data_IF_597730080508
#
_entry.id   IF_597730080508
#
_cell.length_a   1.000
_cell.length_b   1.000
_cell.length_c   1.000
_cell.angle_alpha   90.00
_cell.angle_beta   90.00
_cell.angle_gamma   90.00
#
_symmetry.space_group_name_H-M   'P 1'
#
loop_
_entity.id
_entity.type
_entity.pdbx_description
1 polymer ?
#
# COMPACT_ATOMS: atom_id res chain seq x y z
N UNK A 1 11.53 -15.84 -20.20
CA UNK A 1 11.01 -15.80 -18.54
C UNK A 1 11.26 -15.62 -17.58
N UNK A 2 11.07 -16.74 -17.02
CA UNK A 2 11.48 -16.87 -15.36
C UNK A 2 12.50 -15.69 -15.05
N UNK A 3 13.68 -16.31 -15.58
CA UNK A 3 14.83 -15.40 -15.35
C UNK A 3 14.75 -13.90 -15.17
N UNK A 4 14.33 -13.11 -16.31
CA UNK A 4 13.61 -12.05 -16.87
C UNK A 4 12.36 -11.43 -15.95
N UNK A 5 11.71 -12.26 -15.71
CA UNK A 5 10.58 -11.65 -14.42
C UNK A 5 11.09 -11.81 -13.04
N UNK A 6 12.15 -12.54 -12.85
CA UNK A 6 12.58 -12.75 -11.20
C UNK A 6 13.41 -11.52 -11.47
N UNK A 7 14.04 -11.38 -12.39
CA UNK A 7 15.33 -9.95 -12.45
C UNK A 7 14.74 -8.38 -12.40
N UNK A 8 13.41 -8.42 -12.65
CA UNK A 8 12.33 -7.47 -12.70
C UNK A 8 11.48 -7.48 -11.41
N UNK A 9 11.23 -8.20 -11.05
CA UNK A 9 10.18 -8.33 -9.85
C UNK A 9 10.95 -7.97 -8.12
N UNK A 10 12.47 -8.19 -8.31
CA UNK A 10 13.23 -8.44 -7.26
C UNK A 10 13.42 -6.90 -7.18
N UNK A 11 12.92 -6.11 -6.42
CA UNK A 11 13.68 -4.24 -6.26
C UNK A 11 14.33 -4.45 -5.26
N UNK A 12 14.53 -4.74 -4.15
CA UNK A 12 15.23 -4.71 -3.32
C UNK A 12 16.30 -5.81 -2.64
N UNK A 13 17.52 -5.71 -1.73
CA UNK A 13 18.22 -7.12 -1.57
C UNK A 13 17.61 -7.81 -0.66
N UNK A 14 17.24 -7.49 -0.33
CA UNK A 14 16.36 -8.97 0.93
C UNK A 14 15.41 -9.59 -0.17
N UNK A 15 14.92 -8.89 -0.68
CA UNK A 15 13.43 -10.14 -1.78
C UNK A 15 14.54 -11.15 -2.43
N UNK A 16 15.91 -11.13 -2.70
CA UNK A 16 16.78 -12.12 -2.88
C UNK A 16 16.60 -13.05 -1.71
N UNK A 17 16.94 -13.17 -0.90
CA UNK A 17 16.71 -13.89 0.57
C UNK A 17 15.82 -14.22 0.50
N UNK A 18 14.37 -13.62 0.58
CA UNK A 18 12.76 -14.04 0.92
C UNK A 18 12.60 -14.90 0.03
N UNK A 19 12.76 -14.57 -1.30
CA UNK A 19 12.57 -15.52 -2.48
C UNK A 19 12.79 -16.97 -2.08
N UNK A 20 14.45 -16.75 -1.94
CA UNK A 20 14.90 -18.14 -1.44
C UNK A 20 14.17 -19.01 -0.07
N UNK A 21 13.89 -18.27 0.37
CA UNK A 21 13.36 -18.24 1.95
C UNK A 21 11.67 -19.03 1.67
N UNK A 22 10.82 -18.68 0.80
CA UNK A 22 9.51 -19.18 -0.13
C UNK A 22 10.16 -20.45 -0.91
N UNK A 23 10.66 -20.16 -2.05
CA UNK A 23 11.21 -21.41 -2.89
C UNK A 23 11.85 -22.74 -2.25
N UNK A 24 11.99 -22.88 -0.72
CA UNK A 24 12.45 -23.68 0.08
C UNK A 24 11.56 -24.18 1.32
N UNK A 25 10.28 -23.31 1.24
CA UNK A 25 8.93 -23.25 2.13
C UNK A 25 8.89 -24.48 3.01
N UNK A 26 8.42 -25.71 1.58
CA UNK A 26 8.00 -26.80 1.71
C UNK A 26 9.27 -28.05 1.89
N UNK A 27 9.90 -27.99 0.77
CA UNK A 27 11.50 -28.77 0.84
C UNK A 27 13.10 -27.94 0.09
N UNK A 28 13.75 -27.80 0.78
CA UNK A 28 15.56 -27.88 0.26
C UNK A 28 15.66 -28.78 -0.66
N UNK A 29 15.84 -27.75 -1.90
CA UNK A 29 15.89 -28.19 -3.57
C UNK A 29 16.75 -27.54 -4.19
N UNK A 30 17.82 -27.98 -5.01
CA UNK A 30 18.59 -26.75 -5.92
C UNK A 30 17.64 -26.01 -6.53
N UNK A 31 18.52 -24.78 -6.65
CA UNK A 31 17.57 -23.99 -7.84
C UNK A 31 17.64 -24.19 -8.91
N UNK A 32 17.08 -24.02 -9.88
CA UNK A 32 16.70 -24.16 -10.60
C UNK A 32 17.45 -23.71 -11.96
N UNK A 33 18.21 -23.47 -13.24
CA UNK A 33 18.72 -22.86 -13.96
C UNK A 33 18.84 -21.17 -14.04
N UNK A 34 16.82 -21.28 -14.33
CA UNK A 34 16.87 -20.21 -14.67
C UNK A 34 16.14 -18.81 -13.04
N UNK A 35 16.11 -19.87 -12.35
CA UNK A 35 16.28 -18.64 -10.63
C UNK A 35 17.16 -18.67 -10.62
N UNK A 36 18.36 -19.14 -10.88
CA UNK A 36 19.99 -18.97 -10.57
C UNK A 36 20.22 -17.25 -11.21
N UNK A 37 20.15 -17.84 -12.97
CA UNK A 37 20.01 -16.76 -13.52
C UNK A 37 19.49 -15.14 -13.18
N UNK A 38 17.93 -15.71 -12.66
CA UNK A 38 17.34 -14.18 -12.60
C UNK A 38 17.73 -13.97 -11.47
N UNK A 39 18.59 -14.46 -10.04
CA UNK A 39 18.90 -13.85 -9.22
C UNK A 39 20.18 -13.45 -9.21
N UNK A 40 20.77 -13.86 -10.18
CA UNK A 40 22.33 -13.05 -10.33
C UNK A 40 21.75 -12.15 -11.37
N UNK A 41 21.07 -12.13 -12.04
CA UNK A 41 21.21 -10.89 -12.56
C UNK A 41 20.38 -9.70 -12.02
N UNK A 42 19.21 -9.66 -10.86
CA UNK A 42 19.13 -9.22 -9.88
C UNK A 42 19.76 -8.42 -9.00
N UNK A 43 20.69 -9.47 -8.52
CA UNK A 43 22.02 -9.31 -7.99
C UNK A 43 22.94 -7.66 -8.28
N UNK A 44 23.27 -7.93 -9.51
CA UNK A 44 23.68 -6.87 -9.76
C UNK A 44 23.73 -5.50 -9.58
N UNK A 45 22.13 -5.28 -9.42
CA UNK A 45 21.33 -3.72 -9.43
C UNK A 45 21.87 -3.27 -8.19
N UNK A 46 22.63 -3.80 -7.18
CA UNK A 46 22.60 -3.17 -5.73
C UNK A 46 23.74 -2.58 -5.60
N UNK A 47 23.70 -1.30 -5.14
CA UNK A 47 24.69 -0.88 -4.17
C UNK A 47 25.09 -0.94 -3.09
N UNK A 48 26.06 -0.67 -2.38
CA UNK A 48 26.59 -0.67 -1.05
C UNK A 48 25.49 -0.62 -0.09
N UNK A 49 25.16 0.59 -0.28
CA UNK A 49 24.20 1.36 0.94
C UNK A 49 22.91 0.40 0.83
N UNK A 50 22.35 -0.26 -0.26
CA UNK A 50 21.45 -1.02 -0.53
C UNK A 50 21.35 -2.22 0.29
N UNK A 51 22.65 -2.98 0.17
CA UNK A 51 23.30 -4.10 0.00
C UNK A 51 23.13 -4.25 1.79
N UNK A 52 23.96 -3.24 2.15
CA UNK A 52 24.28 -2.82 4.18
C UNK A 52 22.93 -2.66 4.43
N UNK A 53 22.05 -1.85 4.25
CA UNK A 53 20.50 -1.51 4.80
C UNK A 53 19.42 -2.93 4.84
N UNK A 54 19.73 -3.68 4.03
CA UNK A 54 19.06 -5.10 3.80
C UNK A 54 19.91 -6.42 4.34
N UNK A 55 21.04 -6.05 4.27
CA UNK A 55 21.63 -7.17 4.94
C UNK A 55 21.77 -7.97 6.52
N UNK A 56 20.37 -8.62 6.39
CA UNK A 56 20.04 -8.89 7.67
C UNK A 56 20.36 -10.23 8.06
N UNK A 57 20.46 -10.48 9.38
CA UNK A 57 20.41 -11.84 9.65
C UNK A 57 19.12 -12.67 9.17
N UNK A 58 19.40 -14.35 9.11
CA UNK A 58 17.84 -14.92 8.26
C UNK A 58 18.33 -15.94 8.13
N UNK A 59 17.43 -17.01 7.78
CA UNK A 59 17.66 -18.22 7.23
C UNK A 59 18.72 -18.38 5.90
N UNK A 60 18.31 -17.45 5.22
CA UNK A 60 19.17 -17.42 3.96
C UNK A 60 19.80 -15.50 4.06
N UNK A 61 21.17 -15.38 4.00
CA UNK A 61 21.86 -14.45 3.79
C UNK A 61 21.85 -14.03 2.52
N UNK A 62 22.07 -12.62 2.40
CA UNK A 62 22.68 -11.77 0.88
C UNK A 62 24.18 -12.43 0.27
N UNK A 63 24.86 -13.21 0.89
CA UNK A 63 26.01 -13.87 0.70
C UNK A 63 26.07 -15.54 0.42
N UNK A 64 24.76 -15.52 0.82
CA UNK A 64 24.29 -17.05 0.66
C UNK A 64 23.84 -17.26 -1.01
N UNK A 65 22.84 -16.08 -0.90
CA UNK A 65 22.06 -16.27 -2.73
C UNK A 65 23.20 -16.04 -3.60
N UNK A 66 23.76 -15.28 -3.00
CA UNK A 66 25.07 -14.66 -4.38
C UNK A 66 26.27 -16.21 -4.47
N UNK A 67 26.08 -16.64 -3.58
CA UNK A 67 27.23 -18.27 -3.70
C UNK A 67 25.91 -19.08 -4.46
N UNK A 68 24.81 -19.19 -4.36
CA UNK A 68 23.45 -20.08 -5.01
C UNK A 68 23.09 -19.95 -6.30
N UNK A 69 23.46 -18.52 -6.91
CA UNK A 69 22.93 -17.95 -7.95
C UNK A 69 24.46 -17.55 -9.08
N UNK A 70 25.25 -18.39 -8.51
CA UNK A 70 26.70 -17.98 -9.16
C UNK A 70 26.72 -16.34 -9.89
N UNK A 71 26.32 -15.26 -9.16
CA UNK A 71 26.58 -14.02 -9.78
C UNK A 71 27.75 -13.81 -10.48
N UNK A 72 28.36 -13.04 -11.54
CA UNK A 72 29.70 -12.58 -11.70
C UNK A 72 29.25 -11.84 -11.72
N UNK A 73 30.22 -10.98 -11.63
CA UNK A 73 30.49 -9.53 -10.88
C UNK A 73 30.82 -8.81 -12.51
N UNK A 74 29.91 -7.29 -12.51
CA UNK A 74 30.06 -6.66 -14.09
C UNK A 74 31.90 -5.96 -14.37
N UNK A 75 32.22 -5.64 -13.66
CA UNK A 75 33.47 -4.91 -13.17
C UNK A 75 34.42 -5.34 -11.86
N UNK A 76 35.74 -4.93 -11.65
CA UNK A 76 36.16 -4.95 -10.46
C UNK A 76 35.55 -4.10 -9.27
N UNK A 77 35.03 -2.82 -9.44
CA UNK A 77 34.26 -2.40 -8.16
C UNK A 77 32.93 -2.94 -7.56
N UNK A 78 32.35 -3.58 -8.63
CA UNK A 78 31.34 -4.80 -7.75
C UNK A 78 31.99 -6.08 -7.69
N UNK A 79 33.08 -6.54 -7.88
CA UNK A 79 34.00 -7.53 -7.04
C UNK A 79 34.55 -7.57 -5.81
N UNK A 80 35.04 -6.08 -5.98
CA UNK A 80 35.91 -5.50 -4.36
C UNK A 80 34.56 -5.54 -3.14
N UNK A 81 33.12 -4.60 -3.89
CA UNK A 81 31.98 -4.97 -3.49
C UNK A 81 31.40 -6.15 -2.94
N UNK A 82 30.90 -7.34 -3.25
CA UNK A 82 30.61 -8.27 -3.33
C UNK A 82 31.95 -9.20 -1.89
N UNK A 83 33.06 -8.98 -2.17
CA UNK A 83 34.56 -9.25 -1.41
C UNK A 83 33.82 -9.04 0.02
N UNK A 84 33.43 -7.03 0.26
CA UNK A 84 33.61 -6.84 1.32
C UNK A 84 31.29 -7.62 1.83
N UNK A 85 31.00 -7.80 1.22
CA UNK A 85 29.44 -8.03 1.65
C UNK A 85 30.17 -9.75 2.31
N UNK A 86 30.31 -10.60 1.55
CA UNK A 86 30.99 -12.20 2.02
C UNK A 86 32.06 -11.90 2.94
N UNK A 87 32.85 -10.80 3.18
CA UNK A 87 33.37 -10.93 4.61
C UNK A 87 32.79 -10.04 5.87
N UNK A 88 31.43 -9.71 5.76
CA UNK A 88 30.55 -9.06 6.73
C UNK A 88 31.27 -7.77 6.54
N UNK A 89 31.87 -7.35 6.20
CA UNK A 89 32.79 -5.51 6.01
C UNK A 89 32.04 -4.46 5.32
N UNK A 90 30.61 -4.38 4.87
CA UNK A 90 29.68 -3.74 4.16
C UNK A 90 30.21 -2.41 4.98
N UNK A 91 30.09 -1.01 4.39
CA UNK A 91 29.89 0.30 5.24
C UNK A 91 28.50 0.19 5.97
N UNK A 92 28.79 0.57 6.97
CA UNK A 92 27.72 0.54 8.18
C UNK A 92 26.96 1.96 7.36
N UNK A 93 25.45 1.78 6.61
CA UNK A 93 24.38 2.11 6.14
C UNK A 93 23.93 3.43 6.92
N UNK A 94 23.87 4.74 6.47
CA UNK A 94 23.71 6.11 6.65
C UNK A 94 22.08 5.72 6.90
N UNK A 95 21.53 5.29 7.31
CA UNK A 95 20.11 5.12 7.64
C UNK A 95 19.18 6.07 8.73
N UNK A 96 18.35 6.37 8.93
CA UNK A 96 17.64 7.55 9.88
C UNK A 96 17.54 6.51 11.44
N UNK A 97 17.49 5.04 10.97
CA UNK A 97 17.97 4.18 12.66
C UNK A 97 19.11 4.73 13.39
N UNK A 98 20.41 4.37 12.30
CA UNK A 98 21.68 4.63 12.82
C UNK A 98 21.72 6.20 13.08
N UNK A 99 21.44 6.70 12.22
CA UNK A 99 21.74 8.45 12.25
C UNK A 99 21.29 7.94 13.45
N UNK A 100 19.85 8.33 14.22
CA UNK A 100 19.32 8.62 15.37
C UNK A 100 20.03 8.23 16.95
N UNK A 101 20.74 6.64 16.70
CA UNK A 101 21.25 5.88 17.44
C UNK A 101 22.51 6.14 17.51
N UNK A 102 23.69 6.62 16.62
CA UNK A 102 24.71 7.01 16.72
C UNK A 102 25.04 8.49 16.89
N UNK A 103 26.28 8.41 17.95
CA UNK A 103 26.75 9.85 18.32
C UNK A 103 25.74 10.34 19.40
N UNK A 104 26.40 10.55 20.59
CA UNK A 104 25.88 11.77 21.05
C UNK A 104 25.97 13.38 21.15
N UNK A 105 26.91 13.75 20.03
CA UNK A 105 27.15 14.88 20.36
C UNK A 105 26.31 15.78 19.39
N UNK A 106 25.43 14.91 18.63
CA UNK A 106 24.69 16.18 17.53
C UNK A 106 22.97 15.74 18.51
N UNK A 107 22.16 17.12 18.39
CA UNK A 107 20.76 16.59 19.15
C UNK A 107 20.17 15.84 17.93
N UNK A 108 19.07 15.28 17.96
CA UNK A 108 18.32 14.66 17.71
C UNK A 108 16.95 15.02 16.30
N UNK A 109 16.88 16.20 17.22
CA UNK A 109 16.45 17.38 16.31
C UNK A 109 17.54 17.77 15.32
N UNK A 110 18.95 18.11 14.80
CA UNK A 110 19.71 18.43 13.76
C UNK A 110 19.62 16.93 13.23
N UNK A 111 19.53 15.90 13.30
CA UNK A 111 19.48 14.59 12.53
C UNK A 111 18.74 14.19 12.00
N UNK A 112 17.57 14.44 12.19
CA UNK A 112 16.20 14.70 11.52
C UNK A 112 15.73 15.84 10.62
N UNK A 113 16.56 17.20 11.04
CA UNK A 113 16.83 18.11 9.81
C UNK A 113 17.94 18.14 9.12
N UNK A 114 19.06 17.19 9.02
CA UNK A 114 20.00 16.97 8.40
C UNK A 114 19.25 15.96 7.04
N UNK A 115 18.58 14.78 7.73
CA UNK A 115 17.90 13.32 6.87
C UNK A 115 16.90 14.09 5.78
N UNK A 116 16.37 15.31 6.45
CA UNK A 116 15.14 15.99 5.36
C UNK A 116 15.62 17.15 4.48
N UNK A 117 16.68 17.62 4.63
CA UNK A 117 17.61 18.51 4.18
C UNK A 117 18.63 17.69 2.73
N UNK A 118 19.11 16.39 3.38
CA UNK A 118 19.43 15.45 2.15
C UNK A 118 19.38 14.56 1.39
N UNK A 119 17.03 14.81 1.57
CA UNK A 119 16.50 13.62 1.18
C UNK A 119 16.41 12.41 1.35
N UNK A 120 17.49 11.86 2.43
CA UNK A 120 17.95 10.34 2.96
C UNK A 120 16.41 9.77 3.56
N UNK A 121 15.53 10.39 3.37
CA UNK A 121 14.36 9.71 4.69
C UNK A 121 13.53 8.81 3.04
N UNK A 122 12.91 7.66 3.25
CA UNK A 122 11.90 7.59 2.35
C UNK A 122 10.83 7.46 2.51
N UNK A 123 9.45 7.69 1.89
CA UNK A 123 8.23 8.05 2.21
C UNK A 123 7.62 7.12 3.41
N UNK A 124 7.78 6.10 3.59
CA UNK A 124 7.20 5.37 4.60
C UNK A 124 8.10 5.77 6.09
N UNK A 125 8.96 6.17 5.91
CA UNK A 125 10.23 6.43 7.43
C UNK A 125 9.59 7.80 8.09
N UNK A 126 9.52 8.43 6.93
CA UNK A 126 8.97 10.07 7.03
C UNK A 126 7.31 9.96 7.52
N UNK A 127 6.48 9.30 7.26
CA UNK A 127 5.33 9.29 7.78
C UNK A 127 4.72 8.48 9.11
N UNK A 128 5.98 7.73 9.00
CA UNK A 128 5.67 7.06 10.52
C UNK A 128 6.88 7.66 11.55
N UNK A 129 7.43 8.77 11.02
CA UNK A 129 7.92 9.03 12.02
C UNK A 129 7.62 11.09 12.61
N UNK A 130 6.32 11.83 12.21
CA UNK A 130 6.17 12.78 11.96
C UNK A 130 6.15 13.05 13.54
N UNK A 131 5.20 12.27 14.50
CA UNK A 131 5.08 12.56 15.95
C UNK A 131 6.61 12.68 16.48
N UNK A 132 7.75 11.72 16.14
CA UNK A 132 9.48 11.78 16.61
C UNK A 132 9.30 13.12 16.42
N UNK A 133 9.45 13.48 14.87
CA UNK A 133 9.70 15.05 14.54
C UNK A 133 9.27 16.53 14.88
N UNK A 134 7.79 15.94 15.96
CA UNK A 134 7.66 17.12 16.26
C UNK A 134 7.85 17.32 17.95
N UNK A 135 7.94 16.36 18.78
CA UNK A 135 8.50 15.89 19.61
C UNK A 135 9.84 16.39 19.53
N UNK A 136 10.65 16.53 19.22
CA UNK A 136 11.83 16.50 18.83
C UNK A 136 12.47 18.25 18.58
N UNK A 137 11.16 19.04 18.62
CA UNK A 137 10.79 20.16 17.99
C UNK A 137 11.70 20.80 16.63
N UNK A 138 11.74 19.52 15.85
CA UNK A 138 12.33 19.85 14.12
C UNK A 138 11.64 20.62 13.47
N UNK A 139 12.71 21.58 12.51
CA UNK A 139 11.54 22.46 11.66
C UNK A 139 10.30 22.16 10.47
N UNK A 140 9.42 22.95 11.21
CA UNK A 140 7.85 22.26 10.04
C UNK A 140 8.30 22.41 8.85
N UNK A 141 8.64 23.94 8.49
CA UNK A 141 9.01 24.41 7.10
C UNK A 141 9.33 23.24 6.43
N UNK A 142 10.39 22.27 6.67
CA UNK A 142 11.44 21.01 6.25
C UNK A 142 10.47 19.83 6.22
N UNK A 143 9.70 19.57 7.24
CA UNK A 143 8.67 18.17 7.15
C UNK A 143 7.79 18.26 6.15
N UNK A 144 7.04 20.04 6.22
CA UNK A 144 5.67 19.96 5.00
C UNK A 144 6.92 20.14 3.39
N UNK A 145 7.94 20.32 3.82
CA UNK A 145 8.35 20.57 2.28
C UNK A 145 8.64 19.03 1.82
N UNK A 146 9.38 18.37 2.43
CA UNK A 146 9.60 16.89 3.08
C UNK A 146 7.77 16.05 2.27
N UNK A 147 6.96 16.29 2.92
CA UNK A 147 5.85 16.16 2.36
C UNK A 147 5.22 16.23 1.34
N UNK A 148 5.81 17.46 0.31
CA UNK A 148 5.59 17.62 -0.62
C UNK A 148 6.48 17.50 -1.44
N UNK A 149 7.21 16.76 -1.13
CA UNK A 149 8.58 15.93 -2.23
C UNK A 149 8.13 14.59 -2.43
N UNK A 150 7.25 13.94 -1.29
CA UNK A 150 7.48 12.24 -0.87
C UNK A 150 7.02 11.93 -2.51
N UNK A 151 8.17 10.82 -2.44
CA UNK A 151 7.04 9.52 -3.54
C UNK A 151 6.38 8.83 -3.00
N UNK A 152 5.53 8.77 -3.92
CA UNK A 152 4.12 7.93 -3.24
C UNK A 152 4.28 6.68 -3.83
N UNK A 153 4.31 6.35 -5.37
CA UNK A 153 4.38 5.23 -6.09
C UNK A 153 4.40 3.54 -5.16
N UNK A 154 4.37 4.04 -4.05
CA UNK A 154 4.69 2.24 -3.13
C UNK A 154 3.94 2.66 -1.34
N UNK A 155 3.28 4.07 -1.58
CA UNK A 155 2.58 4.07 -0.15
C UNK A 155 1.35 3.87 -0.15
N UNK A 156 0.59 2.98 0.52
CA UNK A 156 -0.68 2.50 0.65
C UNK A 156 -1.35 3.89 0.74
N UNK A 157 -2.58 3.99 1.21
CA UNK A 157 -3.28 5.37 1.11
C UNK A 157 -3.53 5.56 2.70
N UNK A 158 -4.07 4.16 3.69
CA UNK A 158 -4.26 4.05 4.84
C UNK A 158 -2.96 4.37 5.59
N UNK A 159 -1.90 4.64 5.04
CA UNK A 159 -0.58 5.10 5.82
C UNK A 159 -0.92 6.52 6.01
N UNK A 160 -1.48 7.29 4.97
CA UNK A 160 -1.51 8.97 5.76
C UNK A 160 -2.79 8.91 6.47
N UNK A 161 -3.41 8.08 6.62
CA UNK A 161 -4.53 8.22 7.68
C UNK A 161 -3.66 7.77 8.77
N UNK A 162 -2.90 6.78 8.86
CA UNK A 162 -2.04 6.78 10.22
C UNK A 162 -1.16 7.88 10.76
N UNK A 163 -0.16 8.43 9.33
CA UNK A 163 0.31 9.33 9.79
C UNK A 163 -0.42 10.45 10.11
N UNK A 164 -1.88 10.95 9.71
CA UNK A 164 -2.74 11.99 10.38
C UNK A 164 -2.79 11.56 11.83
N UNK A 165 -3.13 10.65 12.50
CA UNK A 165 -4.35 9.98 13.18
C UNK A 165 -2.87 10.59 14.33
N UNK A 166 -1.38 10.88 14.17
CA UNK A 166 -0.52 11.07 14.75
C UNK A 166 -0.21 12.57 14.69
N UNK A 167 0.17 12.96 13.67
CA UNK A 167 -0.11 14.03 13.61
C UNK A 167 -1.10 15.16 12.64
N UNK A 168 -2.20 15.76 13.37
CA UNK A 168 -3.20 16.07 12.57
C UNK A 168 -3.33 17.13 12.06
N UNK A 169 -2.23 18.60 12.63
CA UNK A 169 -1.82 19.57 12.46
C UNK A 169 -1.02 19.66 10.72
N UNK A 170 -0.54 18.46 10.42
CA UNK A 170 -0.25 18.16 8.56
C UNK A 170 -1.08 17.57 8.21
N UNK A 171 -2.33 17.07 8.36
CA UNK A 171 -3.38 16.79 7.57
C UNK A 171 -3.48 17.48 6.16
N UNK A 172 -3.24 18.48 5.77
CA UNK A 172 -3.37 19.49 4.28
C UNK A 172 -2.25 18.81 3.85
N UNK A 173 -1.24 18.46 4.12
CA UNK A 173 0.29 18.21 3.36
C UNK A 173 0.07 16.47 3.44
N UNK A 174 -0.57 15.94 4.20
CA UNK A 174 -0.54 14.59 4.09
C UNK A 174 -1.74 14.22 2.88
N UNK A 175 -3.03 14.88 3.23
CA UNK A 175 -4.06 14.73 2.20
C UNK A 175 -3.38 14.98 0.79
N UNK A 176 -2.65 16.43 0.06
CA UNK A 176 -2.03 16.24 -0.66
C UNK A 176 -1.06 15.42 -0.89
N UNK A 177 -0.17 15.13 -0.54
CA UNK A 177 0.58 13.74 -0.68
C UNK A 177 -0.14 12.76 -1.08
N UNK A 178 -0.94 12.33 -0.12
CA UNK A 178 -1.52 10.85 -0.70
C UNK A 178 -2.51 10.99 -1.99
N UNK A 179 -2.91 11.90 -2.37
CA UNK A 179 -3.64 12.59 -3.41
C UNK A 179 -2.40 12.42 -5.33
N UNK A 180 -1.53 12.45 -5.17
CA UNK A 180 -0.37 12.29 -5.64
C UNK A 180 -0.21 11.29 -6.48
N UNK A 181 -0.38 10.02 -5.50
CA UNK A 181 -0.56 8.82 -6.55
C UNK A 181 -1.86 8.70 -7.70
N UNK A 182 -2.51 9.59 -7.03
CA UNK A 182 -3.85 9.67 -8.54
C UNK A 182 -3.49 10.72 -9.76
N UNK A 183 -2.00 11.17 -10.08
CA UNK A 183 -2.23 11.93 -10.87
C UNK A 183 -1.58 11.52 -12.20
N UNK A 184 -1.08 9.90 -12.11
CA UNK A 184 -1.44 8.96 -13.57
C UNK A 184 -2.66 8.08 -13.63
N UNK A 185 -3.68 8.72 -13.16
CA UNK A 185 -5.09 7.69 -13.14
C UNK A 185 -6.11 9.37 -13.93
N UNK A 186 -6.60 8.67 -15.17
CA UNK A 186 -7.96 9.44 -15.61
C UNK A 186 -8.72 8.90 -14.67
N UNK A 187 -9.88 10.32 -14.97
CA UNK A 187 -11.25 9.89 -14.70
C UNK A 187 -11.76 9.05 -14.97
N UNK A 188 -12.77 8.63 -13.89
CA UNK A 188 -13.91 7.65 -13.79
C UNK A 188 -15.29 8.00 -14.89
N UNK A 189 -15.71 7.86 -16.31
CA UNK A 189 -16.99 8.82 -16.38
C UNK A 189 -18.21 7.93 -15.48
N UNK A 190 -19.09 8.90 -15.88
CA UNK A 190 -20.53 8.21 -15.19
C UNK A 190 -20.56 8.55 -13.80
N UNK A 191 -21.82 7.62 -13.08
CA UNK A 191 -22.38 8.13 -12.06
C UNK A 191 -21.93 6.72 -11.50
N UNK A 192 -21.33 7.04 -10.24
CA UNK A 192 -20.81 6.04 -9.59
C UNK A 192 -21.71 6.09 -8.00
N UNK A 193 -21.87 4.56 -7.32
CA UNK A 193 -22.43 4.59 -6.09
C UNK A 193 -20.73 3.98 -5.82
N UNK A 194 -20.61 4.49 -4.47
CA UNK A 194 -19.50 3.86 -3.75
C UNK A 194 -19.96 3.49 -2.37
N UNK A 195 -20.14 2.49 -1.99
CA UNK A 195 -20.55 2.08 -0.83
C UNK A 195 -19.32 1.46 0.41
N UNK A 196 -19.38 1.99 1.32
CA UNK A 196 -18.30 1.82 2.09
C UNK A 196 -18.65 0.91 3.71
N UNK A 197 -18.29 -0.26 3.87
CA UNK A 197 -18.65 -1.42 4.89
C UNK A 197 -18.17 -0.51 6.18
N UNK A 198 -18.64 -0.56 7.33
CA UNK A 198 -18.27 -0.08 8.83
C UNK A 198 -19.16 -0.97 9.72
N UNK A 199 -19.40 -2.06 8.80
CA UNK A 199 -20.02 -3.03 10.14
C UNK A 199 -18.84 -3.57 11.18
N UNK A 200 -19.02 -4.28 12.34
CA UNK A 200 -18.16 -4.72 13.22
C UNK A 200 -16.57 -5.35 12.87
N UNK A 201 -17.11 -6.37 11.71
CA UNK A 201 -16.04 -7.21 11.09
C UNK A 201 -14.37 -6.06 10.94
N UNK A 202 -15.40 -5.16 9.54
CA UNK A 202 -14.36 -3.51 9.64
C UNK A 202 -13.36 -3.41 10.54
N UNK A 203 -13.82 -3.33 11.99
CA UNK A 203 -12.75 -2.97 13.23
C UNK A 203 -11.48 -3.95 13.36
N UNK A 204 -11.71 -5.08 12.61
CA UNK A 204 -10.70 -5.80 12.53
C UNK A 204 -9.44 -5.34 12.06
N UNK A 205 -8.00 -5.84 12.99
CA UNK A 205 -6.74 -5.73 12.23
C UNK A 205 -6.56 -6.37 10.67
N UNK A 206 -5.73 -5.57 10.07
CA UNK A 206 -5.51 -5.95 8.86
C UNK A 206 -4.84 -6.90 8.64
N UNK A 207 -3.90 -7.02 10.05
CA UNK A 207 -2.77 -7.97 10.25
C UNK A 207 -2.17 -8.40 11.07
N UNK A 208 -1.82 -9.22 11.94
CA UNK A 208 -1.21 -9.72 13.52
C UNK A 208 -0.15 -8.69 13.61
N UNK A 209 0.15 -7.88 12.67
CA UNK A 209 1.79 -6.99 12.72
C UNK A 209 1.04 -5.02 12.57
N UNK A 210 -0.53 -5.24 12.12
CA UNK A 210 -0.71 -4.12 11.67
C UNK A 210 -1.39 -3.36 12.78
N UNK A 211 -1.01 -2.06 13.19
CA UNK A 211 -2.12 -1.43 14.12
C UNK A 211 -3.39 -0.70 13.38
N UNK A 212 -3.16 -0.74 11.98
CA UNK A 212 -3.81 -0.45 11.23
C UNK A 212 -5.40 -1.17 10.67
N UNK A 213 -6.65 -0.70 10.75
CA UNK A 213 -8.03 -1.81 10.66
C UNK A 213 -7.94 -2.04 9.27
N UNK A 214 -8.91 -3.05 8.92
CA UNK A 214 -9.98 -2.69 7.40
C UNK A 214 -10.41 -1.84 7.12
N UNK A 215 -10.86 -1.14 7.65
CA UNK A 215 -12.10 0.37 8.10
C UNK A 215 -11.07 1.33 7.60
N UNK A 216 -9.68 1.73 8.35
CA UNK A 216 -8.87 2.31 7.14
C UNK A 216 -8.20 2.38 6.18
N UNK A 217 -8.42 0.95 5.71
CA UNK A 217 -7.75 0.52 4.57
C UNK A 217 -9.59 0.82 3.53
N UNK A 218 -10.19 0.44 4.08
CA UNK A 218 -11.75 1.10 3.09
C UNK A 218 -11.77 2.68 2.96
N UNK A 219 -11.73 3.46 3.97
CA UNK A 219 -11.55 4.76 4.19
C UNK A 219 -10.39 5.69 3.06
N UNK A 220 -9.47 5.05 3.39
CA UNK A 220 -8.05 5.36 2.43
C UNK A 220 -8.80 5.06 0.85
N UNK A 221 -9.09 3.85 0.39
CA UNK A 221 -9.56 3.99 -0.60
C UNK A 221 -10.90 4.60 -1.16
N UNK A 222 -11.85 4.44 -0.31
CA UNK A 222 -12.54 5.60 -0.67
C UNK A 222 -12.30 7.28 -0.89
N UNK A 223 -11.31 7.31 -0.54
CA UNK A 223 -11.08 8.86 -0.13
C UNK A 223 -10.53 9.46 -1.87
N UNK A 224 -9.68 8.10 -2.33
CA UNK A 224 -9.37 7.74 -3.28
C UNK A 224 -10.01 7.88 -4.91
N UNK A 225 -10.97 6.90 -4.40
CA UNK A 225 -12.05 6.68 -5.45
C UNK A 225 -13.34 7.94 -5.52
N UNK A 226 -13.32 8.96 -4.69
CA UNK A 226 -14.27 9.99 -5.10
C UNK A 226 -13.62 11.00 -5.39
N UNK A 227 -11.84 11.05 -5.59
CA UNK A 227 -11.05 11.68 -6.06
C UNK A 227 -10.90 11.38 -8.14
N UNK A 228 -11.22 10.12 -8.12
CA UNK A 228 -11.55 10.00 -9.48
C UNK A 228 -12.56 9.73 -10.40
N UNK A 229 -13.82 9.11 -9.30
CA UNK A 229 -15.29 9.08 -9.92
C UNK A 229 -15.44 10.62 -10.30
N UNK A 230 -16.25 10.93 -11.59
CA UNK A 230 -16.90 12.10 -12.07
C UNK A 230 -18.16 12.66 -11.22
N UNK A 231 -18.89 11.54 -11.25
CA UNK A 231 -20.35 11.97 -10.60
C UNK A 231 -20.32 10.45 -9.09
N UNK A 232 -20.08 11.41 -8.48
CA UNK A 232 -20.36 9.88 -6.84
C UNK A 232 -21.20 10.25 -5.88
N UNK A 233 -21.94 9.15 -5.85
CA UNK A 233 -22.81 8.96 -4.59
C UNK A 233 -22.41 8.27 -3.25
N UNK A 234 -21.61 8.58 -2.10
CA UNK A 234 -21.40 7.81 -1.26
C UNK A 234 -22.18 7.18 -0.28
N UNK A 235 -22.23 5.85 0.34
CA UNK A 235 -22.84 5.50 1.46
C UNK A 235 -22.20 4.57 2.15
N UNK A 236 -21.93 4.60 3.44
CA UNK A 236 -21.74 4.02 4.26
C UNK A 236 -22.70 2.81 4.79
N UNK A 237 -22.29 1.93 4.89
CA UNK A 237 -23.49 0.54 5.42
C UNK A 237 -23.20 -0.75 6.30
N UNK A 238 -23.77 -0.81 7.32
CA UNK A 238 -23.96 -2.02 8.40
C UNK A 238 -24.75 -2.67 8.29
N UNK A 239 -26.03 -2.45 9.52
CA UNK A 239 -27.48 -2.72 9.54
C UNK A 239 -28.42 -2.01 8.34
N UNK A 240 -27.97 -1.11 8.47
CA UNK A 240 -28.50 -0.09 7.32
C UNK A 240 -27.53 0.49 6.14
N UNK A 241 -28.04 0.56 4.95
CA UNK A 241 -27.24 1.82 4.33
C UNK A 241 -27.45 3.81 5.01
N UNK A 242 -26.63 4.27 4.97
CA UNK A 242 -26.55 5.95 5.09
C UNK A 242 -25.59 6.81 3.93
N UNK A 243 -26.34 7.75 3.41
CA UNK A 243 -25.96 8.32 2.58
C UNK A 243 -24.87 9.82 3.12
N UNK A 244 -23.80 8.72 2.56
CA UNK A 244 -22.73 10.05 2.96
C UNK A 244 -22.45 11.59 1.96
N UNK A 245 -22.27 12.54 2.32
CA UNK A 245 -21.53 13.66 2.09
C UNK A 245 -20.20 13.48 1.30
N UNK A 246 -20.05 13.64 -0.08
CA UNK A 246 -18.90 13.01 -1.05
C UNK A 246 -17.87 14.13 -0.55
N UNK A 247 -17.78 14.65 0.62
CA UNK A 247 -16.65 15.39 0.78
C UNK A 247 -15.27 14.87 0.34
N UNK A 248 -14.14 15.56 0.25
CA UNK A 248 -12.58 15.42 0.02
C UNK A 248 -11.74 14.83 0.71
N UNK A 249 -10.75 13.74 0.75
CA UNK A 249 -9.82 13.83 1.43
C UNK A 249 -10.55 12.91 3.48
N UNK A 250 -9.50 14.04 4.69
CA UNK A 250 -10.01 13.23 5.50
C UNK A 250 -11.13 13.60 5.91
N UNK A 251 -11.76 15.05 5.45
CA UNK A 251 -13.32 15.18 6.00
C UNK A 251 -14.44 13.95 5.05
N UNK A 252 -13.88 13.33 4.29
CA UNK A 252 -15.07 12.02 3.88
C UNK A 252 -14.60 10.82 5.03
N UNK A 253 -13.62 11.01 5.06
CA UNK A 253 -13.24 9.76 6.18
C UNK A 253 -14.07 9.81 7.27
N UNK A 254 -14.14 11.12 8.15
CA UNK A 254 -14.88 11.53 9.16
C UNK A 254 -15.78 11.40 8.94
N UNK A 255 -16.69 11.94 7.49
CA UNK A 255 -18.18 11.81 7.74
C UNK A 255 -18.26 10.43 7.77
N UNK A 256 -17.43 9.32 6.64
CA UNK A 256 -17.81 8.11 7.26
C UNK A 256 -17.84 7.57 8.77
N UNK A 257 -16.82 7.76 9.03
CA UNK A 257 -16.35 7.02 10.61
C UNK A 257 -17.55 7.63 11.64
N UNK A 258 -18.27 8.93 11.41
CA UNK A 258 -19.54 9.52 12.28
C UNK A 258 -20.65 9.24 11.58
N UNK A 259 -20.81 8.69 10.69
CA UNK A 259 -22.35 8.51 9.37
C UNK A 259 -23.56 7.36 10.46
N UNK A 260 -22.84 6.56 10.91
CA UNK A 260 -23.40 5.60 11.75
C UNK A 260 -22.72 4.65 13.01
N UNK A 261 -23.48 4.12 13.78
CA UNK A 261 -23.07 3.06 14.74
C UNK A 261 -22.46 1.63 13.75
N UNK A 262 -21.59 0.72 14.32
CA UNK A 262 -20.86 -0.02 13.84
C UNK A 262 -22.00 -1.85 14.36
N UNK A 263 -22.20 -2.27 13.03
CA UNK A 263 -23.00 -3.57 13.37
C UNK A 263 -22.65 -4.65 12.77
N UNK A 264 -23.94 -5.72 12.55
CA UNK A 264 -23.77 -6.71 11.41
C UNK A 264 -23.85 -6.17 10.03
N UNK A 265 -23.37 -6.58 9.27
CA UNK A 265 -23.29 -6.98 7.63
C UNK A 265 -24.31 -7.65 6.89
N UNK A 266 -25.35 -6.20 6.58
CA UNK A 266 -26.53 -6.64 5.82
C UNK A 266 -26.71 -6.54 4.30
N UNK A 267 -25.27 -6.72 3.91
CA UNK A 267 -24.62 -6.35 2.34
C UNK A 267 -26.32 -6.01 1.11
N UNK A 268 -26.47 -7.13 1.33
CA UNK A 268 -27.91 -7.73 0.00
C UNK A 268 -28.58 -6.58 0.34
N UNK A 269 -28.88 -6.27 1.51
CA UNK A 269 -30.35 -5.37 1.50
C UNK A 269 -29.81 -3.97 1.19
N UNK A 270 -28.39 -3.59 1.61
CA UNK A 270 -28.18 -2.10 1.45
C UNK A 270 -28.07 -1.99 -0.08
N UNK A 271 -27.50 -3.10 -0.68
CA UNK A 271 -26.90 -3.16 -2.47
C UNK A 271 -28.93 -2.85 -2.58
N UNK A 272 -29.68 -3.52 -2.58
CA UNK A 272 -30.94 -3.69 -2.91
C UNK A 272 -31.45 -1.85 -2.83
N UNK A 273 -31.32 -1.69 -1.45
CA UNK A 273 -32.36 -0.26 -1.24
C UNK A 273 -31.70 0.82 -1.65
N UNK A 274 -29.77 0.39 -2.19
CA UNK A 274 -29.28 1.86 -2.77
C UNK A 274 -29.77 1.66 -4.60
N UNK A 275 -30.02 0.56 -4.74
CA UNK A 275 -30.11 0.46 -6.25
C UNK A 275 -31.78 0.65 -6.58
N UNK A 276 -32.72 0.74 -5.68
CA UNK A 276 -33.79 1.52 -5.67
C UNK A 276 -34.07 2.45 -5.74
N UNK A 277 -33.41 3.26 -4.82
CA UNK A 277 -32.87 4.49 -4.65
C UNK A 277 -32.38 5.67 -5.64
N UNK A 278 -31.32 5.19 -6.31
CA UNK A 278 -30.50 5.77 -6.98
C UNK A 278 -30.34 4.89 -8.88
N UNK A 279 -31.26 6.39 -9.70
CA UNK A 279 -31.71 5.48 -10.52
C UNK A 279 -30.17 6.49 -11.44
N UNK A 280 -30.18 5.95 -12.72
CA UNK A 280 -28.93 6.12 -13.47
C UNK A 280 -27.64 5.77 -13.46
N UNK A 281 -27.31 4.61 -12.09
CA UNK A 281 -26.19 4.39 -12.02
C UNK A 281 -24.96 3.21 -13.27
N UNK A 282 -24.46 4.06 -13.70
CA UNK A 282 -22.95 3.48 -14.29
C UNK A 282 -22.19 2.12 -14.10
N UNK A 283 -21.93 3.01 -12.39
CA UNK A 283 -21.37 1.99 -11.84
C UNK A 283 -21.60 1.45 -10.39
N UNK A 284 -21.41 0.40 -9.62
CA UNK A 284 -21.26 0.78 -8.11
C UNK A 284 -19.76 -0.25 -7.82
N UNK A 285 -19.10 0.68 -6.81
CA UNK A 285 -17.79 -0.11 -5.79
C UNK A 285 -18.23 -0.50 -4.76
N UNK A 286 -18.55 -1.65 -4.46
CA UNK A 286 -18.41 -1.59 -2.39
C UNK A 286 -17.27 -2.59 -2.14
N UNK A 287 -17.04 -1.26 -0.81
CA UNK A 287 -15.16 -2.07 -0.17
C UNK A 287 -15.73 -2.61 1.41
N UNK A 288 -15.38 -3.49 1.26
CA UNK A 288 -15.85 -4.71 2.25
C UNK A 288 -14.93 -5.98 2.63
N UNK A 289 -14.80 -6.37 3.76
CA UNK A 289 -14.37 -7.66 4.36
C UNK A 289 -14.79 -9.11 3.55
N UNK A 290 -16.43 -8.56 2.89
CA UNK A 290 -17.06 -10.15 2.46
C UNK A 290 -17.65 -10.57 3.26
N UNK A 291 -17.51 -9.94 4.39
CA UNK A 291 -18.55 -10.88 5.24
C UNK A 291 -20.49 -10.13 5.45
N UNK A 292 -21.08 -11.23 4.67
CA UNK A 292 -22.74 -10.61 4.64
C UNK A 292 -23.50 -11.79 5.61
N UNK A 293 -24.69 -11.31 6.46
CA UNK A 293 -25.42 -12.32 6.78
C UNK A 293 -26.72 -12.42 5.90
N UNK A 294 -26.20 -11.76 4.92
CA UNK A 294 -27.75 -11.70 3.46
C UNK A 294 -26.99 -12.20 2.37
N UNK A 295 -28.24 -12.59 1.39
CA UNK A 295 -27.66 -12.79 -0.45
C UNK A 295 -27.76 -11.47 -0.62
N UNK A 296 -26.17 -11.59 -1.44
CA UNK A 296 -25.69 -10.19 -2.28
C UNK A 296 -26.40 -10.46 -3.97
N UNK A 297 -27.33 -9.61 -3.74
CA UNK A 297 -27.99 -9.88 -5.15
C UNK A 297 -27.13 -9.73 -6.61
N UNK A 298 -27.72 -10.01 -7.70
CA UNK A 298 -27.20 -9.60 -8.81
C UNK A 298 -27.05 -8.04 -9.17
N UNK A 299 -25.87 -6.96 -9.57
CA UNK A 299 -26.25 -5.77 -9.39
C UNK A 299 -26.83 -5.08 -10.95
N UNK A 300 -27.77 -4.33 -10.68
CA UNK A 300 -28.32 -3.55 -12.14
C UNK A 300 -28.04 -2.15 -12.55
N UNK A 301 -26.49 -2.74 -13.26
CA UNK A 301 -25.88 -1.65 -13.54
C UNK A 301 -24.88 -1.84 -14.39
N UNK A 302 -24.16 -1.11 -15.27
CA UNK A 302 -23.28 -1.67 -16.45
C UNK A 302 -21.78 -2.41 -16.08
N UNK A 303 -21.70 -1.68 -14.98
CA UNK A 303 -20.49 -2.33 -13.91
C UNK A 303 -20.55 -2.48 -12.37
N UNK A 304 -19.80 -3.69 -12.12
CA UNK A 304 -19.99 -3.59 -10.34
C UNK A 304 -18.68 -4.29 -9.79
N UNK A 305 -18.09 -3.77 -8.95
CA UNK A 305 -16.81 -4.37 -8.53
C UNK A 305 -17.16 -4.34 -6.79
N UNK A 306 -16.54 -5.46 -6.57
CA UNK A 306 -16.70 -6.08 -4.79
C UNK A 306 -15.28 -5.60 -4.57
N UNK A 307 -14.58 -4.62 -3.60
CA UNK A 307 -13.68 -4.92 -2.96
C UNK A 307 -13.28 -5.37 -1.55
N UNK A 308 -12.43 -6.72 -1.82
CA UNK A 308 -11.48 -7.10 -0.61
C UNK A 308 -10.79 -6.86 -0.10
N UNK A 309 -10.88 -5.82 1.20
CA UNK A 309 -9.70 -5.28 1.84
C UNK A 309 -9.49 -6.38 2.78
N UNK A 310 -9.83 -7.55 3.13
CA UNK A 310 -9.10 -8.13 4.00
C UNK A 310 -8.29 -9.60 3.83
N UNK A 311 -8.96 -9.76 2.52
CA UNK A 311 -7.78 -10.88 1.54
C UNK A 311 -8.52 -12.62 2.13
N UNK A 312 -10.01 -12.38 2.61
CA UNK A 312 -10.62 -13.77 2.51
C UNK A 312 -10.30 -14.65 1.62
N UNK A 313 -10.49 -15.76 2.14
CA UNK A 313 -10.03 -16.64 0.47
C UNK A 313 -11.47 -16.91 -0.21
N UNK A 314 -12.47 -17.34 0.56
CA UNK A 314 -14.13 -17.04 -0.04
C UNK A 314 -15.13 -15.71 0.14
N UNK A 315 -15.06 -15.65 -1.19
CA UNK A 315 -15.98 -14.55 -1.14
C UNK A 315 -17.70 -14.04 -1.26
N UNK A 316 -18.41 -13.68 -1.52
CA UNK A 316 -19.74 -13.38 -1.31
C UNK A 316 -20.45 -13.10 -3.21
N UNK A 317 -21.24 -12.97 -3.53
CA UNK A 317 -21.75 -12.44 -4.67
C UNK A 317 -21.10 -12.96 -5.91
N UNK A 318 -21.24 -13.88 -6.15
CA UNK A 318 -20.10 -15.26 -7.03
C UNK A 318 -21.10 -14.90 -8.39
N UNK A 319 -20.58 -14.54 -9.74
CA UNK A 319 -21.54 -14.24 -11.31
C UNK A 319 -21.45 -13.09 -11.49
N UNK A 320 -22.23 -12.10 -11.52
CA UNK A 320 -22.15 -10.78 -11.79
C UNK A 320 -21.48 -9.63 -11.60
N UNK A 321 -21.07 -9.94 -10.22
CA UNK A 321 -20.25 -9.19 -9.99
C UNK A 321 -18.70 -9.49 -10.27
N UNK A 322 -17.38 -8.22 -10.05
CA UNK A 322 -16.02 -8.12 -10.00
C UNK A 322 -15.27 -8.22 -8.95
N UNK A 323 -14.73 -9.62 -8.51
CA UNK A 323 -14.27 -9.36 -7.69
C UNK A 323 -12.64 -8.84 -7.70
N UNK A 324 -11.73 -7.93 -6.73
CA UNK A 324 -11.08 -7.40 -6.62
C UNK A 324 -10.51 -7.66 -5.16
N UNK A 325 -9.36 -8.09 -5.14
CA UNK A 325 -8.61 -8.04 -3.18
C UNK A 325 -7.53 -7.12 -3.58
N UNK A 326 -7.20 -6.80 -2.20
CA UNK A 326 -6.47 -5.15 -1.67
C UNK A 326 -7.01 -4.08 -1.33
N UNK A 327 -5.72 -2.70 -1.32
CA UNK A 327 -5.76 -1.72 -0.41
C UNK A 327 -5.14 -0.82 -1.19
N UNK A 328 -5.15 -0.53 -2.37
CA UNK A 328 -3.78 0.32 -3.27
C UNK A 328 -4.42 1.25 -4.00
N UNK A 329 -3.98 2.14 -4.76
CA UNK A 329 -4.10 2.95 -6.01
C UNK A 329 -4.07 1.82 -7.16
N UNK A 330 -3.52 0.90 -7.39
CA UNK A 330 -4.18 -0.26 -8.03
C UNK A 330 -5.06 -0.74 -8.66
N UNK A 331 -5.94 -0.47 -7.53
CA UNK A 331 -7.22 -1.04 -7.54
C UNK A 331 -8.05 -0.46 -8.59
N UNK A 332 -7.68 1.12 -8.78
CA UNK A 332 -8.10 2.08 -9.65
C UNK A 332 -7.65 2.06 -10.88
N UNK A 333 -6.37 1.58 -11.11
CA UNK A 333 -6.21 0.86 -12.23
C UNK A 333 -6.69 0.18 -12.88
N UNK A 334 -6.88 -1.61 -11.88
CA UNK A 334 -7.58 -2.07 -12.67
C UNK A 334 -9.09 -2.07 -12.79
N UNK A 335 -9.78 -1.15 -12.30
CA UNK A 335 -11.11 -0.97 -12.89
C UNK A 335 -10.84 0.17 -14.04
N UNK A 336 -10.24 0.86 -14.41
CA UNK A 336 -10.19 1.50 -15.70
C UNK A 336 -10.06 0.82 -16.75
N UNK A 337 -8.51 -0.17 -16.47
CA UNK A 337 -8.53 -1.32 -17.51
C UNK A 337 -9.69 -1.85 -17.78
N UNK A 338 -10.43 -2.43 -17.02
CA UNK A 338 -11.40 -3.61 -17.06
C UNK A 338 -12.80 -2.78 -17.83
N UNK A 339 -13.11 -1.31 -17.68
CA UNK A 339 -13.95 -0.60 -18.35
C UNK A 339 -13.64 -0.40 -19.40
N UNK A 340 -12.00 -0.08 -19.97
CA UNK A 340 -11.75 0.06 -20.85
C UNK A 340 -12.21 -1.03 -22.05
N UNK A 341 -11.56 -2.47 -21.93
CA UNK A 341 -11.76 -3.68 -22.40
C UNK A 341 -12.62 -3.77 -22.74
N UNK A 342 -13.90 -3.35 -21.88
CA UNK A 342 -15.58 -3.99 -22.21
C UNK A 342 -16.39 -3.30 -23.18
N UNK A 343 -15.79 -1.78 -23.60
CA UNK A 343 -15.95 -0.98 -24.28
C UNK A 343 -15.53 -0.87 -26.12
N UNK A 344 -14.44 -1.60 -25.96
CA UNK A 344 -13.42 -1.88 -27.56
C UNK A 344 -14.46 -3.38 -27.85
N UNK A 345 -14.85 -3.88 -26.80
CA UNK A 345 -15.87 -5.08 -27.51
C UNK A 345 -17.22 -4.70 -28.12
#
# INVERSE_FOLDING_TARGET
>A
LVSETLSRVIQRPDELSEFCAIYWKEARQPLSAQVKKGLAAAFGKFNEYSLSKYDRDGRVKLRDVLFLCHAKPKDKEQDELWKRLIDGKLAVPDTWEVSLSGGNDISKKDKWERLLKENKLGALALLRNLRNMEQENVDMSLVKTALQEIKTERVLPFRFIAAAQHAPQLEPELEAGMLKCLAIHEKLPGKTVLMVDISGSMDSQLSDRSQMRRFDAACGLAMLLREICDDVEIFSFSYSEVRVPPRRGFALRDAIVNSQEMDGTYLGRSISSVMNSVSGIDRIIVITDEQSHDRVPDPVCKAAYMVNVASYKNGIGYGAWTHIDGWSEAIIAYIQNLELSTNEQ
#
